data_IF_658764416009
#
_entry.id   IF_658764416009
#
_cell.length_a   1.000
_cell.length_b   1.000
_cell.length_c   1.000
_cell.angle_alpha   90.00
_cell.angle_beta   90.00
_cell.angle_gamma   90.00
#
_symmetry.space_group_name_H-M   'P 1'
#
loop_
_entity.id
_entity.type
_entity.pdbx_description
1 polymer ?
#
# COMPACT_ATOMS: atom_id res chain seq x y z
N UNK A 1 -27.69 10.56 20.16
CA UNK A 1 -26.47 9.91 20.12
C UNK A 1 -25.43 11.57 19.76
N UNK A 2 -24.82 11.23 20.20
CA UNK A 2 -23.80 12.08 20.71
C UNK A 2 -22.36 12.18 20.03
N UNK A 3 -22.73 12.87 19.06
CA UNK A 3 -21.21 12.22 17.53
C UNK A 3 -20.21 13.66 18.06
N UNK A 4 -19.38 13.03 18.62
CA UNK A 4 -18.25 14.13 19.25
C UNK A 4 -17.16 13.94 18.36
N UNK A 5 -16.74 14.95 16.87
CA UNK A 5 -16.15 14.64 16.27
C UNK A 5 -14.52 14.68 17.21
N UNK A 6 -13.88 14.86 18.37
CA UNK A 6 -13.41 14.92 19.45
C UNK A 6 -12.84 13.36 19.61
N UNK A 7 -14.02 12.56 19.70
CA UNK A 7 -13.97 11.75 20.02
C UNK A 7 -13.64 10.51 19.37
N UNK A 8 -14.40 10.50 17.51
CA UNK A 8 -13.46 10.13 16.75
C UNK A 8 -12.19 10.50 16.31
N UNK A 9 -11.75 11.54 16.31
CA UNK A 9 -10.17 12.13 16.13
C UNK A 9 -9.46 11.05 17.31
N UNK A 10 -10.00 11.29 18.56
CA UNK A 10 -9.42 10.56 19.72
C UNK A 10 -9.19 8.71 19.13
N UNK A 11 -10.35 8.33 18.74
CA UNK A 11 -10.27 6.96 18.08
C UNK A 11 -9.16 6.97 16.92
N UNK A 12 -9.39 7.73 16.14
CA UNK A 12 -8.21 7.49 14.91
C UNK A 12 -6.66 7.34 15.19
N UNK A 13 -6.57 8.64 16.55
CA UNK A 13 -5.24 8.43 17.08
C UNK A 13 -5.14 7.57 17.76
N UNK A 14 -5.89 6.07 18.34
CA UNK A 14 -5.55 5.46 19.36
C UNK A 14 -5.14 4.14 18.48
N UNK A 15 -5.31 4.21 16.94
CA UNK A 15 -4.61 3.37 15.93
C UNK A 15 -3.19 3.68 15.00
N UNK A 16 -2.65 4.86 15.58
CA UNK A 16 -1.40 5.61 15.22
C UNK A 16 -0.01 4.40 15.03
N UNK A 17 -0.08 2.92 16.10
CA UNK A 17 1.19 2.19 15.04
C UNK A 17 0.61 1.93 14.06
N UNK A 18 -0.27 1.57 13.71
CA UNK A 18 -0.40 1.61 12.03
C UNK A 18 0.06 2.41 11.29
N UNK A 19 -0.25 3.44 11.74
CA UNK A 19 0.09 4.81 10.87
C UNK A 19 1.53 5.02 10.64
N UNK A 20 2.00 4.49 12.00
CA UNK A 20 3.71 4.88 12.28
C UNK A 20 4.33 3.72 11.11
N UNK A 21 3.65 2.52 11.37
CA UNK A 21 4.42 1.49 10.54
C UNK A 21 4.68 1.65 8.67
N UNK A 22 3.01 2.82 8.59
CA UNK A 22 3.10 2.88 6.92
C UNK A 22 3.88 3.89 6.88
N UNK A 23 4.53 5.12 7.81
CA UNK A 23 5.28 6.35 7.95
C UNK A 23 6.66 5.33 7.65
N UNK A 24 7.01 4.42 8.52
CA UNK A 24 8.41 3.92 8.62
C UNK A 24 8.38 3.42 7.09
N UNK A 25 7.36 2.73 6.45
CA UNK A 25 7.66 1.84 5.49
C UNK A 25 7.68 2.74 4.54
N UNK A 26 7.68 4.07 4.22
CA UNK A 26 7.39 4.93 3.09
C UNK A 26 8.82 5.75 3.63
N UNK A 27 9.20 5.83 4.72
CA UNK A 27 10.79 6.65 4.98
C UNK A 27 11.49 5.45 4.65
N UNK A 28 11.28 4.48 4.74
CA UNK A 28 12.64 3.29 4.02
C UNK A 28 12.60 3.33 2.89
N UNK A 29 11.34 3.42 1.68
CA UNK A 29 11.01 3.78 0.32
C UNK A 29 12.30 4.59 0.16
N UNK A 30 11.90 5.70 0.86
CA UNK A 30 12.62 7.04 0.38
C UNK A 30 14.45 7.20 0.61
N UNK A 31 14.57 6.44 1.52
CA UNK A 31 15.91 6.17 2.18
C UNK A 31 16.58 5.36 1.28
N UNK A 32 15.58 4.01 0.71
CA UNK A 32 16.31 3.10 -0.05
C UNK A 32 16.64 3.71 -1.56
N UNK A 33 15.95 4.84 -2.33
CA UNK A 33 16.21 5.99 -3.37
C UNK A 33 17.38 6.57 -3.67
N UNK A 34 17.29 7.26 -2.59
CA UNK A 34 19.19 7.95 -1.90
C UNK A 34 20.02 7.14 -1.69
N UNK A 35 19.88 5.98 -1.34
CA UNK A 35 20.99 4.91 -1.46
C UNK A 35 20.94 4.45 -2.43
N UNK A 36 20.17 3.88 -3.47
CA UNK A 36 20.70 3.08 -4.61
C UNK A 36 21.34 4.51 -6.24
N UNK A 37 20.32 5.39 -5.70
CA UNK A 37 21.18 7.22 -6.52
C UNK A 37 22.36 7.29 -6.37
N UNK A 38 23.33 7.18 -4.63
CA UNK A 38 24.37 7.41 -4.13
C UNK A 38 25.45 6.64 -4.62
N UNK A 39 24.74 5.12 -4.46
CA UNK A 39 25.84 3.84 -4.51
C UNK A 39 25.86 3.81 -6.56
N UNK A 40 25.02 3.79 -6.99
CA UNK A 40 24.94 4.01 -8.78
C UNK A 40 25.84 4.95 -9.07
N UNK A 41 25.60 6.44 -8.52
CA UNK A 41 26.45 7.14 -8.92
C UNK A 41 28.17 7.14 -9.04
N UNK A 42 28.01 6.73 -7.65
CA UNK A 42 29.86 6.38 -7.17
C UNK A 42 30.29 5.28 -7.55
N UNK A 43 29.73 3.87 -8.07
CA UNK A 43 29.95 3.32 -9.26
C UNK A 43 30.28 3.96 -10.22
N UNK A 44 29.48 4.49 -10.99
CA UNK A 44 29.45 5.02 -12.11
C UNK A 44 30.71 6.20 -12.46
N UNK A 45 31.09 7.30 -11.65
CA UNK A 45 31.80 7.64 -11.43
C UNK A 45 33.43 7.00 -11.48
N UNK A 46 33.60 5.95 -10.60
CA UNK A 46 34.50 4.83 -10.87
C UNK A 46 35.14 4.56 -12.48
N UNK A 47 33.57 3.76 -12.97
CA UNK A 47 33.82 3.37 -14.44
C UNK A 47 34.08 4.30 -14.88
N UNK A 48 33.42 5.57 -15.00
CA UNK A 48 33.64 6.63 -16.22
C UNK A 48 35.05 7.41 -16.03
N UNK A 49 35.43 7.42 -14.65
CA UNK A 49 37.23 8.01 -14.47
C UNK A 49 37.98 7.09 -15.56
N UNK A 50 37.89 6.02 -16.60
CA UNK A 50 38.46 5.19 -17.57
C UNK A 50 38.47 5.90 -18.75
N UNK A 51 37.46 6.57 -19.10
CA UNK A 51 37.67 7.66 -20.17
C UNK A 51 37.48 8.86 -19.92
N UNK A 52 38.38 9.77 -19.97
CA UNK A 52 38.88 10.65 -20.00
C UNK A 52 38.29 11.70 -20.90
N UNK A 53 37.84 12.66 -21.46
CA UNK A 53 38.42 13.61 -19.69
C UNK A 53 37.11 14.04 -19.21
N UNK A 54 35.52 13.53 -19.67
CA UNK A 54 34.47 14.34 -19.02
C UNK A 54 33.69 12.97 -18.55
N UNK A 55 34.38 11.62 -18.67
CA UNK A 55 33.68 10.28 -18.16
C UNK A 55 33.49 9.96 -17.42
N UNK A 56 33.80 10.61 -16.26
CA UNK A 56 33.91 10.88 -14.67
C UNK A 56 32.20 11.34 -14.26
N UNK A 57 31.78 12.51 -15.18
CA UNK A 57 30.48 13.21 -14.69
C UNK A 57 29.44 12.11 -15.62
N UNK A 58 29.59 11.82 -16.66
CA UNK A 58 28.74 11.02 -17.63
C UNK A 58 28.64 9.65 -16.76
N UNK A 59 29.46 8.79 -16.30
CA UNK A 59 29.13 7.88 -15.46
C UNK A 59 28.77 8.06 -14.75
N UNK A 60 28.98 8.93 -13.57
CA UNK A 60 27.99 9.07 -12.51
C UNK A 60 26.69 9.37 -12.72
N UNK A 61 26.28 10.09 -13.77
CA UNK A 61 24.84 10.22 -13.60
C UNK A 61 23.90 9.13 -14.62
N UNK A 62 24.64 8.23 -15.58
CA UNK A 62 24.68 6.87 -16.24
C UNK A 62 24.19 5.96 -15.10
N UNK A 63 25.44 5.84 -14.27
CA UNK A 63 25.28 5.17 -12.39
C UNK A 63 24.39 5.59 -11.84
N UNK A 64 23.91 6.78 -11.20
CA UNK A 64 22.48 6.85 -10.61
C UNK A 64 21.05 7.01 -11.26
N UNK A 65 21.45 7.00 -12.88
CA UNK A 65 20.03 6.53 -13.08
C UNK A 65 19.72 4.84 -13.21
N UNK A 66 20.41 4.75 -13.17
CA UNK A 66 20.95 2.99 -12.98
C UNK A 66 20.17 2.37 -11.70
N UNK A 67 21.22 3.43 -10.59
CA UNK A 67 20.93 2.86 -9.58
C UNK A 67 19.00 3.15 -9.10
N UNK A 68 19.17 4.45 -9.19
CA UNK A 68 17.29 4.70 -9.33
C UNK A 68 17.03 3.52 -9.88
N UNK A 69 16.68 3.55 -11.18
CA UNK A 69 15.85 2.62 -11.88
C UNK A 69 15.52 1.23 -11.39
N UNK A 70 16.89 0.38 -10.67
CA UNK A 70 16.72 -0.68 -10.08
C UNK A 70 16.07 -0.75 -8.87
N UNK A 71 16.59 -0.04 -7.50
CA UNK A 71 15.53 0.84 -6.65
C UNK A 71 13.91 0.46 -7.12
N UNK A 72 13.34 1.47 -8.12
CA UNK A 72 12.38 1.58 -8.63
C UNK A 72 11.70 0.30 -9.17
N UNK A 73 12.42 -0.70 -9.90
CA UNK A 73 11.96 -2.17 -10.23
C UNK A 73 11.40 -2.99 -9.08
N UNK A 74 12.14 -2.95 -7.79
CA UNK A 74 12.16 -3.50 -6.67
C UNK A 74 10.80 -2.67 -6.16
N UNK A 75 10.59 -1.79 -5.77
CA UNK A 75 9.49 -1.10 -4.61
C UNK A 75 8.72 -0.52 -5.75
N UNK A 76 8.25 -0.67 -6.76
CA UNK A 76 6.70 -0.41 -7.89
C UNK A 76 6.08 -1.71 -7.26
N UNK A 77 6.72 -3.05 -7.26
CA UNK A 77 6.14 -4.17 -7.02
C UNK A 77 5.83 -4.07 -4.85
N UNK A 78 7.10 -4.49 -4.18
CA UNK A 78 7.28 -4.92 -3.15
C UNK A 78 6.57 -3.59 -1.79
N UNK A 79 6.47 -2.58 -2.46
CA UNK A 79 5.88 -1.37 -1.86
C UNK A 79 4.21 -1.60 -1.69
N UNK A 80 3.64 -2.01 -3.07
CA UNK A 80 2.13 -2.43 -2.88
C UNK A 80 2.01 -3.68 -2.07
N UNK A 81 2.25 -4.10 -2.27
CA UNK A 81 2.34 -5.66 -1.31
C UNK A 81 2.28 -5.46 -0.06
N UNK A 82 3.46 -4.73 0.63
CA UNK A 82 3.89 -4.07 2.09
C UNK A 82 2.25 -3.47 2.64
N UNK A 83 2.26 -2.49 1.58
CA UNK A 83 1.36 -1.86 2.42
C UNK A 83 0.20 -2.15 2.50
N UNK A 84 -0.29 -3.27 1.28
CA UNK A 84 -1.32 -4.45 1.52
C UNK A 84 -1.42 -5.40 2.87
N UNK A 85 -0.39 -6.06 3.34
CA UNK A 85 -0.10 -6.76 4.44
C UNK A 85 -0.44 -5.90 6.01
N UNK A 86 -0.11 -5.04 5.63
CA UNK A 86 0.22 -3.86 7.07
C UNK A 86 -1.71 -3.43 6.63
N UNK A 87 -2.54 -3.16 5.96
CA UNK A 87 -3.68 -2.82 6.09
C UNK A 87 -4.49 -4.34 6.30
N UNK A 88 -4.04 -5.37 5.99
CA UNK A 88 -4.87 -6.95 6.18
C UNK A 88 -4.24 -7.04 7.69
N UNK A 89 -3.21 -6.57 8.60
CA UNK A 89 -2.95 -6.48 9.78
C UNK A 89 -3.55 -5.70 10.68
N UNK A 90 -3.96 -4.85 10.03
CA UNK A 90 -4.92 -3.57 10.64
C UNK A 90 -6.46 -4.15 10.75
N UNK A 91 -6.89 -4.95 9.71
CA UNK A 91 -8.27 -4.93 9.34
C UNK A 91 -8.44 -6.10 10.56
N UNK A 92 -7.55 -6.94 10.62
CA UNK A 92 -7.46 -8.51 12.03
C UNK A 92 -7.77 -7.89 12.92
N UNK A 93 -6.73 -6.76 13.22
CA UNK A 93 -6.79 -6.60 14.88
C UNK A 93 -8.05 -5.81 15.29
N UNK A 94 -8.59 -5.18 13.63
CA UNK A 94 -9.94 -4.72 14.43
C UNK A 94 -11.13 -5.76 14.46
N UNK A 95 -11.03 -6.85 13.52
CA UNK A 95 -11.73 -7.85 13.77
C UNK A 95 -11.84 -8.47 14.99
N UNK A 96 -10.56 -8.74 15.75
CA UNK A 96 -10.39 -9.48 16.90
C UNK A 96 -11.20 -8.09 17.66
N UNK A 97 -10.77 -7.03 17.67
CA UNK A 97 -11.23 -6.01 18.43
C UNK A 97 -12.70 -6.09 18.72
N UNK A 98 -13.76 -6.42 17.64
CA UNK A 98 -15.11 -6.40 17.33
C UNK A 98 -15.46 -7.47 18.08
N UNK A 99 -14.64 -8.50 18.13
CA UNK A 99 -15.38 -10.13 18.58
C UNK A 99 -14.97 -10.09 20.50
N UNK A 100 -14.47 -9.00 21.08
CA UNK A 100 -14.39 -9.29 22.29
C UNK A 100 -13.10 -9.47 22.73
N UNK A 101 -12.11 -9.61 21.87
CA UNK A 101 -10.77 -10.33 22.06
C UNK A 101 -10.31 -8.79 22.86
N UNK A 102 -8.99 -9.08 23.90
CA UNK A 102 -8.67 -7.83 24.75
C UNK A 102 -7.14 -7.48 23.92
N UNK A 103 -7.22 -6.56 23.38
CA UNK A 103 -6.31 -6.07 21.78
C UNK A 103 -5.73 -5.64 22.47
N UNK A 104 -4.12 -5.62 23.02
CA UNK A 104 -3.06 -5.11 23.32
C UNK A 104 -3.27 -3.37 23.09
N UNK A 105 -2.36 -2.07 23.71
CA UNK A 105 -2.58 -0.95 23.61
C UNK A 105 -1.33 -1.35 22.79
N UNK A 106 -1.14 0.34 21.78
CA UNK A 106 0.52 0.64 21.28
C UNK A 106 0.85 -0.58 20.37
N UNK A 107 2.51 0.21 20.67
CA UNK A 107 2.86 -1.49 19.61
C UNK A 107 2.57 -2.70 19.98
N UNK A 108 1.73 -3.16 20.99
CA UNK A 108 1.50 -4.70 21.01
C UNK A 108 0.30 -4.78 20.18
N UNK A 109 -0.37 -3.95 19.37
CA UNK A 109 -1.03 -4.69 18.26
C UNK A 109 -0.43 -5.10 17.24
N UNK A 110 0.43 -4.47 16.78
CA UNK A 110 1.50 -5.03 15.62
C UNK A 110 2.04 -6.59 15.84
N UNK A 111 2.19 -6.57 17.56
CA UNK A 111 2.78 -8.04 17.70
C UNK A 111 1.81 -9.07 17.96
N UNK A 112 0.30 -8.71 17.92
CA UNK A 112 -0.85 -9.19 17.81
C UNK A 112 -1.25 -9.73 16.08
N UNK A 113 -1.28 -8.65 15.69
CA UNK A 113 -1.68 -8.86 14.01
C UNK A 113 -0.64 -9.71 13.28
N UNK A 114 0.44 -9.83 13.76
CA UNK A 114 1.81 -10.11 13.08
C UNK A 114 1.74 -12.05 12.83
N UNK A 115 1.04 -12.65 14.37
CA UNK A 115 1.01 -14.06 13.97
C UNK A 115 -0.59 -14.64 13.09
N UNK A 116 -1.08 -13.54 13.01
CA UNK A 116 -2.63 -13.52 12.65
C UNK A 116 -1.86 -13.41 11.03
N UNK A 117 -1.38 -12.59 10.43
CA UNK A 117 -1.29 -12.39 9.20
C UNK A 117 -0.47 -13.46 8.57
N UNK A 118 0.47 -13.99 9.44
CA UNK A 118 1.50 -15.76 9.00
C UNK A 118 0.25 -16.31 8.91
N UNK A 119 -0.18 -16.86 9.54
CA UNK A 119 -1.38 -17.94 9.97
C UNK A 119 -2.53 -17.95 8.68
N UNK A 120 -2.46 -16.63 7.76
CA UNK A 120 -3.06 -16.84 6.63
C UNK A 120 -2.91 -16.02 5.90
N UNK A 121 -1.36 -16.32 5.56
CA UNK A 121 -0.44 -15.75 4.36
C UNK A 121 -0.95 -15.73 3.20
N UNK A 122 -1.29 -17.29 2.96
CA UNK A 122 -1.56 -17.79 1.69
C UNK A 122 -2.82 -16.65 1.30
N UNK A 123 -4.23 -16.63 2.14
CA UNK A 123 -5.30 -15.96 1.95
C UNK A 123 -5.37 -14.75 1.50
N UNK A 124 -4.72 -13.95 2.25
CA UNK A 124 -4.57 -12.44 2.29
C UNK A 124 -3.71 -12.30 0.72
N UNK A 125 -2.75 -13.10 0.67
CA UNK A 125 -2.00 -13.03 -1.06
C UNK A 125 -2.79 -13.10 -1.71
N UNK A 126 -4.12 -13.93 -1.46
CA UNK A 126 -4.77 -14.49 -3.06
C UNK A 126 -5.82 -13.06 -2.96
N UNK A 127 -6.50 -12.54 -1.88
CA UNK A 127 -7.10 -11.15 -1.87
C UNK A 127 -6.22 -9.94 -2.28
N UNK A 128 -5.00 -9.73 -2.04
CA UNK A 128 -3.80 -9.05 -2.74
C UNK A 128 -4.01 -8.83 -4.38
N UNK A 129 -4.24 -10.23 -4.62
CA UNK A 129 -4.14 -10.34 -5.85
C UNK A 129 -5.29 -9.94 -7.16
N UNK A 130 -6.33 -10.53 -6.41
CA UNK A 130 -7.34 -10.36 -6.46
C UNK A 130 -7.67 -8.52 -6.90
N UNK A 131 -7.68 -7.96 -5.59
CA UNK A 131 -7.54 -6.61 -5.10
C UNK A 131 -6.86 -6.03 -6.60
N UNK A 132 -5.62 -6.30 -6.78
CA UNK A 132 -4.78 -5.88 -8.12
C UNK A 132 -5.20 -5.98 -9.13
N UNK A 133 -5.97 -7.13 -9.34
CA UNK A 133 -6.62 -7.54 -10.73
C UNK A 133 -8.14 -6.31 -10.88
N UNK A 134 -8.30 -5.75 -9.94
CA UNK A 134 -9.89 -5.12 -9.80
C UNK A 134 -9.30 -3.67 -9.82
N UNK A 135 -8.43 -3.45 -9.23
CA UNK A 135 -7.76 -1.90 -9.08
C UNK A 135 -7.11 -1.55 -11.07
N UNK A 136 -6.72 -2.19 -11.08
CA UNK A 136 -5.94 -2.72 -12.56
C UNK A 136 -7.23 -2.41 -13.81
N UNK A 137 -7.82 -3.22 -13.70
CA UNK A 137 -9.40 -3.62 -14.31
C UNK A 137 -10.30 -1.95 -14.38
N UNK A 138 -10.72 -1.39 -13.10
CA UNK A 138 -11.06 -0.40 -12.91
C UNK A 138 -10.44 0.73 -13.59
N UNK A 139 -9.49 0.97 -13.51
CA UNK A 139 -8.12 1.67 -14.02
C UNK A 139 -8.40 2.05 -15.25
N UNK A 140 -8.14 1.01 -16.23
CA UNK A 140 -8.48 0.65 -17.59
C UNK A 140 -9.72 1.04 -18.17
N UNK A 141 -11.05 0.88 -17.29
CA UNK A 141 -11.79 1.48 -17.86
C UNK A 141 -12.10 3.02 -17.53
N UNK A 142 -11.38 3.64 -16.67
CA UNK A 142 -11.29 4.88 -16.47
C UNK A 142 -10.15 5.80 -17.18
N UNK A 143 -9.52 5.33 -17.37
CA UNK A 143 -8.61 5.41 -18.86
C UNK A 143 -8.88 5.32 -20.03
N UNK A 144 -10.07 4.49 -20.22
CA UNK A 144 -10.60 4.77 -21.50
C UNK A 144 -11.79 5.48 -21.66
N UNK A 145 -12.68 5.84 -20.85
CA UNK A 145 -13.65 6.88 -20.23
C UNK A 145 -12.58 8.34 -20.30
N UNK A 146 -11.32 8.84 -19.79
CA UNK A 146 -10.86 9.47 -19.81
C UNK A 146 -10.44 9.90 -21.22
N UNK A 147 -9.94 9.19 -22.29
CA UNK A 147 -9.85 9.12 -23.46
C UNK A 147 -10.78 9.64 -24.79
N UNK A 148 -12.13 8.83 -23.96
CA UNK A 148 -13.17 9.72 -25.24
C UNK A 148 -13.27 10.71 -24.22
N UNK A 149 -13.66 11.27 -23.20
CA UNK A 149 -13.91 12.33 -22.88
C UNK A 149 -12.86 13.70 -23.20
N UNK A 150 -11.60 13.49 -23.52
CA UNK A 150 -10.76 14.32 -23.86
C UNK A 150 -10.82 14.14 -25.65
N UNK A 151 -10.84 13.37 -26.39
CA UNK A 151 -11.07 13.48 -27.64
C UNK A 151 -12.19 13.91 -27.71
N UNK A 152 -13.43 13.42 -27.65
CA UNK A 152 -14.72 14.69 -27.87
C UNK A 152 -14.96 15.83 -27.72
N UNK A 153 -13.72 16.88 -27.15
CA UNK A 153 -13.67 18.29 -27.04
C UNK A 153 -15.02 18.94 -26.72
N UNK A 154 -15.87 18.41 -25.98
CA UNK A 154 -16.78 19.09 -25.20
C UNK A 154 -16.32 19.33 -23.94
N UNK A 155 -17.19 20.45 -23.88
CA UNK A 155 -16.83 21.42 -22.30
C UNK A 155 -17.56 20.81 -21.54
N UNK A 156 -17.16 20.34 -20.03
CA UNK A 156 -17.85 20.01 -19.12
C UNK A 156 -18.10 17.99 -18.91
N UNK A 157 -17.80 17.49 -19.60
CA UNK A 157 -17.77 15.94 -19.97
C UNK A 157 -16.37 15.61 -18.87
N UNK A 158 -15.64 15.85 -19.25
CA UNK A 158 -14.27 15.64 -17.96
C UNK A 158 -14.52 15.89 -16.69
N UNK A 159 -15.61 16.75 -16.48
CA UNK A 159 -15.80 16.72 -14.89
C UNK A 159 -17.02 15.99 -14.33
N UNK A 160 -17.90 15.47 -14.93
CA UNK A 160 -18.73 14.54 -14.88
C UNK A 160 -18.17 13.38 -14.93
N UNK A 161 -17.17 13.25 -16.09
CA UNK A 161 -16.60 11.48 -15.98
C UNK A 161 -15.34 11.35 -14.75
N UNK A 162 -14.69 12.47 -14.30
CA UNK A 162 -14.28 12.69 -12.95
C UNK A 162 -14.89 12.86 -11.36
N UNK A 163 -15.88 12.50 -11.60
CA UNK A 163 -16.65 12.64 -10.10
C UNK A 163 -17.45 11.07 -10.71
N UNK A 164 -17.67 10.33 -11.86
CA UNK A 164 -18.06 9.14 -11.65
C UNK A 164 -16.81 8.30 -11.61
N UNK A 165 -15.33 8.66 -11.92
CA UNK A 165 -14.58 7.66 -11.71
C UNK A 165 -13.95 7.97 -10.83
N UNK A 166 -14.06 8.83 -9.81
CA UNK A 166 -13.70 9.31 -8.31
C UNK A 166 -14.96 8.30 -7.44
N UNK A 167 -16.06 8.18 -7.80
CA UNK A 167 -17.55 7.27 -6.84
C UNK A 167 -17.12 5.75 -7.20
N UNK A 168 -16.67 4.93 -8.53
CA UNK A 168 -16.18 3.82 -8.78
C UNK A 168 -15.36 3.29 -7.96
N UNK A 169 -13.33 4.29 -8.29
CA UNK A 169 -12.58 4.40 -7.24
C UNK A 169 -12.86 3.81 -5.65
N UNK A 170 -13.66 5.07 -4.87
CA UNK A 170 -13.84 4.53 -3.60
C UNK A 170 -14.57 4.04 -3.16
N UNK A 171 -15.87 3.41 -4.36
CA UNK A 171 -16.70 2.32 -4.13
C UNK A 171 -15.71 0.85 -3.89
N UNK A 172 -14.42 1.02 -4.83
CA UNK A 172 -13.52 -0.17 -4.54
C UNK A 172 -12.83 -0.33 -3.80
N UNK A 173 -11.81 0.90 -2.81
CA UNK A 173 -10.92 1.34 -2.30
C UNK A 173 -11.58 0.69 -0.72
N UNK A 174 -12.91 0.06 -0.18
CA UNK A 174 -12.83 -0.85 0.97
C UNK A 174 -13.50 -2.27 0.29
N UNK A 175 -13.65 -2.28 -0.48
CA UNK A 175 -14.67 -3.84 -0.64
C UNK A 175 -13.50 -4.77 -0.06
N UNK A 176 -12.14 -5.13 -1.00
CA UNK A 176 -10.95 -5.26 -0.24
C UNK A 176 -11.04 -5.79 1.46
N UNK A 177 -10.90 -4.46 2.24
CA UNK A 177 -10.79 -4.71 3.52
C UNK A 177 -12.13 -5.33 4.35
N UNK A 178 -13.55 -4.94 3.73
CA UNK A 178 -14.82 -5.93 4.17
C UNK A 178 -14.99 -7.28 3.72
N UNK A 179 -13.94 -7.92 2.47
CA UNK A 179 -14.11 -9.52 2.02
C UNK A 179 -13.31 -10.02 2.80
N UNK A 180 -12.02 -8.97 3.62
CA UNK A 180 -10.91 -9.70 4.14
C UNK A 180 -11.11 -9.76 5.74
N UNK A 181 -12.26 -8.90 6.25
CA UNK A 181 -13.12 -8.27 7.45
C UNK A 181 -13.74 -9.75 7.67
N UNK A 182 -14.79 -9.69 6.67
CA UNK A 182 -15.89 -10.96 6.46
C UNK A 182 -15.03 -12.10 6.66
N UNK A 183 -13.97 -12.56 6.10
CA UNK A 183 -13.59 -14.06 6.18
C UNK A 183 -12.57 -14.21 7.19
N UNK A 184 -12.50 -13.10 7.88
CA UNK A 184 -11.97 -12.82 8.80
C UNK A 184 -12.39 -13.52 9.98
N UNK A 185 -13.77 -12.67 10.54
CA UNK A 185 -14.53 -12.98 11.18
C UNK A 185 -15.59 -14.12 11.02
N UNK A 186 -15.69 -14.59 10.05
CA UNK A 186 -16.98 -16.20 9.67
C UNK A 186 -15.25 -17.51 9.97
N UNK A 187 -14.23 -17.14 9.84
CA UNK A 187 -13.20 -18.04 10.16
C UNK A 187 -13.11 -17.82 11.98
N UNK A 188 -13.41 -16.56 12.79
CA UNK A 188 -13.59 -16.55 13.73
C UNK A 188 -14.53 -17.07 14.95
N UNK A 189 -15.32 -17.16 13.69
CA UNK A 189 -16.79 -18.13 14.42
C UNK A 189 -16.26 -19.58 15.32
N UNK A 190 -15.09 -20.28 14.25
CA UNK A 190 -15.21 -21.58 15.19
C UNK A 190 -13.87 -21.47 15.24
N UNK A 191 -12.82 -21.37 16.92
CA UNK A 191 -11.45 -21.55 17.08
C UNK A 191 -11.73 -22.11 18.09
N UNK A 192 -12.95 -22.46 18.98
CA UNK A 192 -13.25 -23.27 20.06
C UNK A 192 -14.24 -24.30 20.16
N UNK A 193 -14.63 -24.66 18.82
CA UNK A 193 -15.21 -25.78 18.98
C UNK A 193 -14.10 -27.51 18.92
N UNK A 194 -12.68 -27.07 18.78
CA UNK A 194 -11.49 -28.75 18.85
C UNK A 194 -11.06 -28.48 20.16
N UNK A 195 -11.64 -27.79 21.31
CA UNK A 195 -11.13 -28.03 22.46
C UNK A 195 -12.02 -28.65 23.44
N UNK A 196 -12.01 -29.77 23.56
CA UNK A 196 -12.79 -30.91 24.20
C UNK A 196 -11.57 -31.46 25.10
#
# INVERSE_FOLDING_TARGET
>A
MDFSILRAIAMVLRTWPFLLLRLALSAMVMVSYAFGIGTGAGLGWGIGGLWPPDGEAIGALIGAFAGFCSIALVWAWLRVYLVYLLKGGHVAALVAALDGAPLPRGFGQIGFALPVVRARFLEISALFVLDQLIKGAVGAVTAVVGVITNVSGLPGLGALANVLNGVIRMSTLFVDELILAYNLRIASADPWSTAQ
#
